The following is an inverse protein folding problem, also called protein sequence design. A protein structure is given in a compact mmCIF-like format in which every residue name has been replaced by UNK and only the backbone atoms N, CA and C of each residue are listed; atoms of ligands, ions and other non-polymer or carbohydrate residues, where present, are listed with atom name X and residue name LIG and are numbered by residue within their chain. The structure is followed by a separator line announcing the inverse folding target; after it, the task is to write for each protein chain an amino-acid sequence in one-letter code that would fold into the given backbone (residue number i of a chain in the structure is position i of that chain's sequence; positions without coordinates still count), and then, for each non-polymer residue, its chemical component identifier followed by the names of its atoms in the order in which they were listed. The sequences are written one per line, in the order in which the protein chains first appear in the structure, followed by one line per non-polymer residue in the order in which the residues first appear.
data_IF_731735209954
#
_entry.id   IF_731735209954
#
_cell.length_a   1.000
_cell.length_b   1.000
_cell.length_c   1.000
_cell.angle_alpha   90.00
_cell.angle_beta   90.00
_cell.angle_gamma   90.00
#
_symmetry.space_group_name_H-M   'P 1'
#
loop_
_entity.id
_entity.type
_entity.pdbx_description
1 polymer ?
#
# COMPACT_ATOMS: atom_id res chain seq x y z
N UNK A 1 45.75 37.86 -36.36
CA UNK A 1 45.45 36.33 -36.36
C UNK A 1 44.54 36.34 -36.56
N UNK A 2 44.31 35.77 -37.56
CA UNK A 2 42.19 35.65 -37.92
C UNK A 2 41.35 34.49 -37.50
N UNK A 3 40.73 35.23 -36.80
CA UNK A 3 39.88 33.76 -35.80
C UNK A 3 39.12 32.96 -37.78
N UNK A 4 39.01 32.81 -38.53
CA UNK A 4 39.03 31.96 -39.74
C UNK A 4 40.03 31.07 -39.37
N UNK A 5 41.30 30.95 -39.11
CA UNK A 5 42.37 29.97 -39.31
C UNK A 5 42.32 28.78 -38.35
N UNK A 6 41.88 29.52 -37.19
CA UNK A 6 41.89 28.59 -35.97
C UNK A 6 40.70 27.91 -35.83
N UNK A 7 39.12 28.07 -36.45
CA UNK A 7 38.58 27.66 -36.84
C UNK A 7 38.55 26.27 -37.90
N UNK A 8 39.48 26.28 -38.63
CA UNK A 8 39.81 25.67 -39.94
C UNK A 8 41.05 24.00 -39.46
N UNK A 9 41.55 24.52 -38.11
CA UNK A 9 43.12 23.54 -37.70
C UNK A 9 41.93 22.82 -36.53
N UNK A 10 40.85 23.24 -36.16
CA UNK A 10 40.16 22.10 -35.16
C UNK A 10 39.49 21.49 -35.93
N UNK A 11 38.68 21.25 -36.89
CA UNK A 11 37.80 20.51 -38.31
C UNK A 11 38.77 19.45 -38.54
N UNK A 12 40.54 19.71 -39.08
CA UNK A 12 41.07 18.29 -39.47
C UNK A 12 41.59 17.55 -38.25
N UNK A 13 41.71 18.02 -37.24
CA UNK A 13 42.24 17.34 -36.06
C UNK A 13 40.65 16.33 -35.49
N UNK A 14 39.30 16.70 -35.68
CA UNK A 14 38.69 15.08 -35.30
C UNK A 14 38.13 14.41 -36.66
N UNK A 15 38.72 14.38 -37.68
CA UNK A 15 38.52 13.29 -38.60
C UNK A 15 39.76 12.24 -38.82
N UNK A 16 40.53 12.09 -38.05
CA UNK A 16 42.01 11.46 -37.85
C UNK A 16 41.77 10.43 -36.81
N UNK A 17 40.47 10.04 -36.34
CA UNK A 17 40.39 9.15 -34.90
C UNK A 17 39.26 8.57 -35.07
N UNK A 18 38.67 8.18 -36.11
CA UNK A 18 37.99 7.50 -36.81
C UNK A 18 38.77 5.88 -37.14
N UNK A 19 39.50 5.03 -36.88
CA UNK A 19 40.08 3.90 -37.26
C UNK A 19 40.97 3.05 -36.07
N UNK A 20 39.84 2.89 -34.82
CA UNK A 20 40.75 1.42 -34.01
C UNK A 20 38.73 0.64 -33.73
N UNK A 21 38.90 -0.20 -35.16
CA UNK A 21 37.87 -1.53 -34.17
C UNK A 21 38.37 -2.11 -33.13
N UNK A 22 37.75 -1.69 -31.74
CA UNK A 22 37.79 -2.15 -30.91
C UNK A 22 36.65 -3.56 -31.11
N UNK A 23 37.21 -4.61 -31.33
CA UNK A 23 36.49 -5.92 -30.90
C UNK A 23 36.47 -6.49 -29.71
N UNK A 24 35.42 -5.20 -28.66
CA UNK A 24 35.56 -5.59 -27.44
C UNK A 24 34.67 -6.17 -27.51
N UNK A 25 34.68 -7.76 -26.50
CA UNK A 25 33.59 -8.40 -26.08
C UNK A 25 33.33 -7.30 -25.41
N UNK A 26 31.80 -7.91 -25.72
CA UNK A 26 30.74 -7.56 -24.64
C UNK A 26 30.56 -8.35 -23.55
N UNK A 27 31.16 -8.15 -22.45
CA UNK A 27 30.93 -8.32 -21.26
C UNK A 27 29.31 -7.39 -21.33
N UNK A 28 28.38 -8.54 -21.70
CA UNK A 28 26.76 -8.37 -21.75
C UNK A 28 26.76 -8.07 -20.02
N UNK A 29 27.47 -7.47 -19.20
CA UNK A 29 27.36 -7.39 -17.49
C UNK A 29 25.59 -7.90 -17.36
N UNK A 30 25.46 -8.94 -17.43
CA UNK A 30 23.86 -9.35 -16.96
C UNK A 30 23.38 -8.77 -15.81
N UNK A 31 23.46 -7.04 -16.01
CA UNK A 31 22.43 -6.31 -15.27
C UNK A 31 21.23 -7.21 -14.67
N UNK A 32 20.84 -7.49 -13.54
CA UNK A 32 19.10 -8.50 -13.34
C UNK A 32 19.07 -7.13 -13.39
N UNK A 33 17.82 -7.10 -14.40
CA UNK A 33 16.80 -6.63 -14.82
C UNK A 33 15.67 -5.89 -14.03
N UNK A 34 15.80 -4.91 -13.50
CA UNK A 34 15.36 -4.09 -11.92
C UNK A 34 14.06 -5.10 -12.21
N UNK A 35 13.66 -5.08 -11.08
CA UNK A 35 12.64 -5.61 -10.35
C UNK A 35 11.26 -4.94 -11.13
N UNK A 36 10.19 -4.96 -11.29
CA UNK A 36 8.99 -4.29 -12.16
C UNK A 36 7.70 -4.77 -11.02
N UNK A 37 7.32 -3.82 -10.50
CA UNK A 37 6.03 -4.37 -10.07
C UNK A 37 5.28 -4.87 -10.40
N UNK A 38 4.22 -5.88 -10.30
CA UNK A 38 2.81 -6.14 -11.03
C UNK A 38 1.88 -6.17 -9.81
N UNK A 39 0.31 -6.32 -10.40
CA UNK A 39 -0.22 -6.58 -9.09
C UNK A 39 -0.41 -7.47 -8.45
N UNK A 40 -0.17 -8.83 -9.25
CA UNK A 40 -0.24 -10.00 -9.14
C UNK A 40 1.09 -10.73 -7.74
N UNK A 41 2.19 -9.28 -8.01
CA UNK A 41 3.29 -9.75 -6.46
C UNK A 41 2.76 -9.57 -5.53
N UNK A 42 1.96 -8.71 -4.88
CA UNK A 42 1.03 -8.88 -3.98
C UNK A 42 0.28 -9.18 -3.45
N UNK A 43 -0.11 -9.58 -2.51
CA UNK A 43 -0.85 -10.50 -1.59
C UNK A 43 -0.79 -9.88 -0.36
N UNK A 44 -2.57 -9.65 0.18
CA UNK A 44 -2.72 -9.21 1.22
C UNK A 44 -2.99 -10.35 2.24
N UNK A 45 -3.27 -10.75 3.30
CA UNK A 45 -4.17 -11.43 3.83
C UNK A 45 -5.21 -11.26 4.71
N UNK A 46 -6.63 -11.83 3.64
CA UNK A 46 -7.77 -11.38 3.64
C UNK A 46 -8.45 -12.24 3.70
N UNK A 47 -9.77 -12.23 4.74
CA UNK A 47 -10.91 -13.24 4.67
C UNK A 47 -12.02 -13.09 3.07
N UNK A 48 -12.34 -14.31 3.71
CA UNK A 48 -13.58 -14.10 2.12
C UNK A 48 -14.97 -13.37 3.15
N UNK A 49 -14.72 -11.95 2.41
CA UNK A 49 -15.93 -10.92 2.82
C UNK A 49 -15.46 -9.75 3.26
N UNK A 50 -13.98 -9.80 3.34
CA UNK A 50 -13.00 -8.37 4.21
C UNK A 50 -12.83 -8.54 5.44
N UNK A 51 -12.66 -7.40 6.28
CA UNK A 51 -12.26 -7.78 7.25
C UNK A 51 -13.28 -7.45 8.45
N UNK A 52 -13.60 -8.49 9.78
CA UNK A 52 -14.28 -8.25 10.67
C UNK A 52 -13.58 -7.65 11.88
N UNK A 53 -14.17 -6.89 12.34
CA UNK A 53 -13.10 -6.29 13.55
C UNK A 53 -14.43 -6.09 14.71
N UNK A 54 -14.16 -6.21 16.12
CA UNK A 54 -14.44 -5.07 17.19
C UNK A 54 -13.96 -4.02 17.43
N UNK A 55 -14.70 -3.09 17.48
CA UNK A 55 -14.36 -2.06 18.59
C UNK A 55 -13.36 -2.07 19.56
N UNK A 56 -12.67 -1.30 19.95
CA UNK A 56 -11.76 -1.48 20.70
C UNK A 56 -10.20 -2.66 20.17
N UNK A 57 -10.54 -3.32 19.02
CA UNK A 57 -9.52 -4.53 19.14
C UNK A 57 -8.33 -3.96 17.88
N UNK A 58 -7.12 -4.66 17.86
CA UNK A 58 -6.40 -4.08 16.14
C UNK A 58 -6.81 -5.09 15.42
N UNK A 59 -6.77 -4.74 14.55
CA UNK A 59 -7.09 -4.72 13.09
C UNK A 59 -5.46 -4.96 12.62
N UNK A 60 -4.88 -5.97 12.04
CA UNK A 60 -3.80 -6.44 11.99
C UNK A 60 -4.10 -7.07 10.55
N UNK A 61 -2.81 -6.27 9.45
CA UNK A 61 -2.94 -6.98 8.16
C UNK A 61 -1.59 -7.26 7.32
N UNK A 62 -1.31 -8.32 7.24
CA UNK A 62 0.15 -8.15 6.58
C UNK A 62 -0.04 -8.27 4.95
N UNK A 63 1.06 -7.97 4.89
CA UNK A 63 1.01 -7.64 2.92
C UNK A 63 2.40 -8.64 2.94
N UNK A 64 2.51 -9.45 1.75
CA UNK A 64 3.90 -10.36 1.06
C UNK A 64 3.71 -9.57 -0.34
N UNK A 65 5.08 -9.62 -0.62
CA UNK A 65 5.78 -9.39 -1.74
C UNK A 65 6.55 -9.93 -2.41
N UNK A 66 6.85 -10.28 -3.64
CA UNK A 66 7.93 -11.37 -4.08
C UNK A 66 9.14 -10.24 -3.92
N UNK A 67 9.42 -8.97 -3.79
CA UNK A 67 10.28 -8.34 -3.60
C UNK A 67 9.96 -6.86 -2.85
N UNK A 68 10.47 -6.21 -2.17
CA UNK A 68 10.08 -4.72 -1.10
C UNK A 68 11.54 -3.59 -1.66
N UNK A 69 11.96 -3.96 -2.79
CA UNK A 69 12.53 -3.20 -3.05
C UNK A 69 12.17 -1.59 -3.83
N UNK A 70 12.92 -0.69 -3.23
CA UNK A 70 11.75 0.26 -4.35
C UNK A 70 10.49 0.86 -4.42
N UNK A 71 9.99 0.09 -3.35
CA UNK A 71 8.75 -0.35 -2.77
C UNK A 71 8.16 0.61 -2.14
N UNK A 72 6.87 1.47 -2.01
CA UNK A 72 5.89 2.55 -1.41
C UNK A 72 4.89 1.65 -0.93
N UNK A 73 4.37 1.40 0.57
CA UNK A 73 3.19 1.19 1.12
C UNK A 73 2.52 2.28 1.20
N UNK A 74 1.21 2.61 0.92
CA UNK A 74 0.29 3.74 1.78
C UNK A 74 -1.37 2.98 1.97
N UNK A 75 -1.39 3.15 3.68
CA UNK A 75 -2.63 2.92 3.83
C UNK A 75 -3.65 4.29 4.15
N UNK A 76 -5.32 3.64 2.93
CA UNK A 76 -5.98 5.02 3.52
C UNK A 76 -7.09 4.35 4.51
N UNK A 77 -7.55 4.92 4.97
CA UNK A 77 -9.23 4.48 5.39
C UNK A 77 -10.18 5.85 4.76
N UNK A 78 -11.10 5.46 4.49
CA UNK A 78 -12.25 6.56 3.56
C UNK A 78 -11.69 7.23 2.67
N UNK A 79 -9.93 7.00 2.12
CA UNK A 79 -9.39 7.87 1.52
C UNK A 79 -8.23 8.99 1.73
N UNK A 80 -8.42 8.69 3.24
CA UNK A 80 -7.55 9.17 4.59
C UNK A 80 -6.49 8.85 4.60
N UNK A 81 -4.98 9.40 4.38
CA UNK A 81 -3.57 8.33 5.03
C UNK A 81 -3.65 8.19 6.06
N UNK A 82 -3.60 6.96 6.29
CA UNK A 82 -3.46 6.32 8.10
C UNK A 82 -2.10 5.86 8.45
N UNK A 83 -1.33 5.01 7.51
CA UNK A 83 -0.11 4.47 7.57
C UNK A 83 0.75 4.31 5.98
N UNK A 84 2.19 4.56 6.14
CA UNK A 84 3.16 4.51 5.27
C UNK A 84 3.91 3.21 5.41
N UNK A 85 3.25 2.11 5.49
CA UNK A 85 3.91 0.76 6.26
C UNK A 85 3.83 -0.59 5.68
N UNK A 86 4.08 -1.74 5.00
CA UNK A 86 4.34 -2.79 4.60
C UNK A 86 2.41 -3.19 5.20
N UNK A 87 3.24 -3.70 6.48
CA UNK A 87 1.72 -3.86 7.24
C UNK A 87 1.21 -3.63 7.95
N UNK A 88 -0.41 -3.50 8.22
CA UNK A 88 -1.12 -2.26 8.73
C UNK A 88 -1.44 -2.77 10.60
N UNK A 89 -1.10 -1.92 11.46
CA UNK A 89 -2.30 -2.38 13.17
C UNK A 89 -2.94 -1.03 13.01
N UNK A 90 -4.43 -1.22 13.12
CA UNK A 90 -5.00 0.28 13.41
C UNK A 90 -6.43 -0.36 13.80
N UNK A 91 -6.80 0.48 14.88
CA UNK A 91 -7.74 0.05 16.02
C UNK A 91 -8.60 0.91 15.67
N UNK A 92 -9.93 0.84 15.43
CA UNK A 92 -10.99 1.54 15.32
C UNK A 92 -12.02 2.10 17.05
N UNK A 93 -12.18 3.51 17.02
CA UNK A 93 -12.94 4.37 18.41
C UNK A 93 -14.33 4.10 17.63
N UNK A 94 -14.50 3.58 16.49
CA UNK A 94 -16.35 3.47 15.85
C UNK A 94 -16.40 2.98 15.20
N UNK A 95 -17.67 2.37 15.46
CA UNK A 95 -18.77 1.00 14.73
C UNK A 95 -18.88 1.45 13.63
N UNK A 96 -19.19 0.94 12.71
CA UNK A 96 -19.45 0.90 10.95
C UNK A 96 -18.81 0.03 9.75
N UNK A 97 -19.14 0.47 9.02
CA UNK A 97 -18.17 0.09 7.16
C UNK A 97 -17.44 0.96 7.20
N UNK A 98 -16.16 0.74 6.58
CA UNK A 98 -15.30 1.35 6.32
C UNK A 98 -14.62 0.87 4.44
N UNK A 99 -13.47 1.92 4.16
CA UNK A 99 -13.13 1.65 3.09
C UNK A 99 -11.73 1.80 3.16
N UNK A 100 -11.00 0.24 3.81
CA UNK A 100 -9.72 0.72 3.50
C UNK A 100 -9.06 0.19 2.38
N UNK A 101 -7.88 0.84 1.89
CA UNK A 101 -7.07 0.56 0.35
C UNK A 101 -5.73 0.92 1.03
N UNK A 102 -5.26 -0.60 0.75
CA UNK A 102 -3.68 -0.40 0.48
C UNK A 102 -3.58 -0.08 -1.04
N UNK A 103 -2.79 0.99 -1.00
CA UNK A 103 -1.81 1.72 -1.95
C UNK A 103 -0.56 1.35 -2.29
N UNK A 104 0.08 0.48 -2.98
CA UNK A 104 1.21 0.24 -3.55
C UNK A 104 1.86 0.52 -4.32
N UNK A 105 3.26 1.30 -4.55
CA UNK A 105 4.11 2.13 -5.68
C UNK A 105 5.59 1.65 -5.56
N UNK A 106 6.18 1.79 -7.09
CA UNK A 106 7.56 1.44 -7.60
C UNK A 106 7.31 2.42 -9.01
N UNK A 107 8.38 3.58 -8.62
CA UNK A 107 8.48 4.40 -9.69
C UNK A 107 7.35 5.01 -10.39
N UNK A 108 7.19 4.29 -11.49
CA UNK A 108 5.38 5.20 -12.35
C UNK A 108 4.63 3.63 -11.81
N UNK A 109 4.71 2.83 -11.36
CA UNK A 109 3.79 2.11 -11.07
C UNK A 109 3.37 1.91 -10.14
N UNK A 110 1.63 2.03 -10.16
CA UNK A 110 1.02 2.05 -8.79
C UNK A 110 -0.04 1.12 -8.95
N UNK A 111 -1.00 0.71 -8.03
CA UNK A 111 -1.64 -0.59 -7.94
C UNK A 111 -2.65 -0.16 -6.21
N UNK A 112 -3.67 -0.07 -6.32
CA UNK A 112 -4.88 0.44 -5.34
C UNK A 112 -5.25 -1.19 -5.06
N UNK A 113 -5.94 -1.65 -3.69
CA UNK A 113 -6.18 -2.33 -3.57
C UNK A 113 -7.56 -2.39 -2.33
N UNK A 114 -8.87 -2.11 -2.67
CA UNK A 114 -9.61 -1.49 -1.79
C UNK A 114 -9.96 -3.32 -1.06
N UNK A 115 -10.30 -2.89 0.23
CA UNK A 115 -11.35 -3.53 1.43
C UNK A 115 -12.22 -3.08 1.97
N UNK A 116 -12.96 -3.55 2.47
CA UNK A 116 -14.38 -3.39 3.04
C UNK A 116 -14.13 -3.66 4.86
N UNK A 117 -13.94 -3.20 5.41
CA UNK A 117 -13.66 -3.46 6.99
C UNK A 117 -15.30 -2.91 7.67
N UNK A 118 -15.47 -3.79 8.60
CA UNK A 118 -16.80 -3.85 8.96
C UNK A 118 -16.61 -3.82 10.91
N UNK A 119 -16.82 -3.00 11.71
CA UNK A 119 -16.63 -2.72 12.54
C UNK A 119 -17.72 -2.93 13.49
N UNK A 120 -17.73 -3.79 14.59
CA UNK A 120 -19.02 -3.74 15.48
C UNK A 120 -18.59 -3.97 16.89
N UNK A 121 -19.77 -4.03 17.97
CA UNK A 121 -19.68 -3.62 19.04
C UNK A 121 -18.82 -5.08 20.06
N UNK A 122 -19.31 -6.16 18.96
CA UNK A 122 -19.15 -7.69 19.36
C UNK A 122 -19.27 -8.76 18.69
N UNK A 123 -18.06 -9.33 18.82
CA UNK A 123 -17.91 -10.74 18.31
C UNK A 123 -19.43 -11.38 17.90
N UNK A 124 -20.51 -11.14 17.54
CA UNK A 124 -21.56 -12.12 17.43
C UNK A 124 -21.46 -13.64 16.56
N UNK A 125 -20.72 -14.11 17.73
CA UNK A 125 -21.05 -15.81 16.65
C UNK A 125 -22.63 -15.78 16.55
N UNK A 126 -23.04 -16.65 15.25
CA UNK A 126 -24.15 -16.93 14.69
C UNK A 126 -24.64 -17.87 16.02
N UNK A 127 -25.92 -17.48 16.07
CA UNK A 127 -26.82 -18.02 16.93
C UNK A 127 -27.08 -19.64 16.48
N UNK A 128 -26.37 -20.45 17.29
CA UNK A 128 -26.97 -21.87 16.51
C UNK A 128 -28.05 -22.03 15.76
N UNK A 129 -28.25 -22.70 15.05
CA UNK A 129 -29.49 -23.26 14.42
C UNK A 129 -30.41 -23.55 14.95
N UNK A 130 -31.68 -22.96 15.48
CA UNK A 130 -33.31 -22.86 16.59
C UNK A 130 -32.61 -22.23 17.92
N UNK A 131 -31.96 -21.54 18.08
CA UNK A 131 -31.81 -20.75 19.52
C UNK A 131 -32.68 -19.17 19.14
N UNK A 132 -33.53 -19.13 19.11
CA UNK A 132 -34.17 -17.65 19.76
C UNK A 132 -33.57 -16.75 20.52
N UNK A 133 -32.76 -15.85 20.04
CA UNK A 133 -31.83 -15.21 20.93
C UNK A 133 -32.67 -14.02 21.13
N UNK A 134 -33.42 -13.69 22.36
CA UNK A 134 -33.46 -12.47 22.82
C UNK A 134 -32.90 -11.57 23.59
N UNK A 135 -31.95 -11.05 22.57
CA UNK A 135 -31.09 -10.09 23.08
C UNK A 135 -31.74 -9.30 23.53
N UNK A 136 -32.02 -9.40 25.36
CA UNK A 136 -32.75 -8.08 25.88
C UNK A 136 -31.62 -7.36 26.51
N UNK A 137 -31.02 -6.57 25.98
CA UNK A 137 -30.08 -5.91 26.58
C UNK A 137 -30.98 -4.00 27.14
N UNK A 138 -31.69 -4.26 28.20
CA UNK A 138 -32.16 -3.27 28.93
C UNK A 138 -30.87 -2.49 29.60
N UNK A 139 -30.86 -1.33 28.47
CA UNK A 139 -30.70 -0.66 29.23
C UNK A 139 -31.08 0.48 30.52
N UNK A 140 -30.74 -0.25 31.74
CA UNK A 140 -31.70 0.60 32.81
C UNK A 140 -31.05 2.08 32.55
N UNK A 141 -31.61 3.09 31.87
CA UNK A 141 -31.37 4.26 32.27
C UNK A 141 -32.24 4.81 33.22
N UNK A 142 -31.43 4.70 34.22
CA UNK A 142 -32.06 5.83 35.41
C UNK A 142 -32.05 6.96 35.34
N UNK A 143 -32.71 7.95 34.95
CA UNK A 143 -32.72 9.27 34.84
C UNK A 143 -32.55 9.57 36.49
N UNK A 144 -31.42 10.13 36.70
CA UNK A 144 -30.94 11.26 37.77
C UNK A 144 -31.87 12.26 37.88
N UNK A 145 -32.96 11.87 38.88
CA UNK A 145 -34.09 13.08 39.24
C UNK A 145 -33.28 13.64 40.02
N UNK A 146 -32.78 15.08 39.15
CA UNK A 146 -32.10 16.31 39.80
C UNK A 146 -33.16 16.57 41.27
N UNK A 147 -32.76 16.80 42.24
CA UNK A 147 -33.63 17.51 43.02
C UNK A 147 -33.57 18.85 43.24
N UNK A 148 -34.61 19.63 42.82
CA UNK A 148 -34.44 21.45 42.73
C UNK A 148 -35.08 20.92 44.13
N UNK A 149 -34.12 21.80 44.82
CA UNK A 149 -34.20 22.78 46.14
C UNK A 149 -34.93 24.09 45.89
#
# INVERSE_FOLDING_TARGET
MDKKILRLTLVIAVSLFWGTAFTGCSDEEDTPAAYQLKKEDIRVSQPEGGFAVVIDQLLKVQVESESDEGISYVWLLDGTEIAQTKSLEYMFEEVGEYELTLRVSQGESRFDYPFTVTVTFENIEPAPEGATAYVTKVFDFVPAVGQFT
#
